data_IF_022163122158
#
_entry.id   IF_022163122158
#
_cell.length_a   1.000
_cell.length_b   1.000
_cell.length_c   1.000
_cell.angle_alpha   90.00
_cell.angle_beta   90.00
_cell.angle_gamma   90.00
#
_symmetry.space_group_name_H-M   'P 1'
#
loop_
_entity.id
_entity.type
_entity.pdbx_description
1 polymer ?
#
# COMPACT_ATOMS: atom_id res chain seq x y z
N UNK A 1 -4.63 -19.29 35.57
CA UNK A 1 -5.32 -17.96 35.23
C UNK A 1 -4.48 -18.01 33.79
N UNK A 2 -4.61 -18.87 33.27
CA UNK A 2 -4.22 -19.50 31.98
C UNK A 2 -5.39 -18.52 31.04
N UNK A 3 -4.77 -17.43 30.58
CA UNK A 3 -5.39 -16.33 29.06
C UNK A 3 -5.02 -17.03 27.87
N UNK A 4 -6.09 -17.78 27.49
CA UNK A 4 -5.81 -18.24 26.06
C UNK A 4 -5.49 -17.19 25.42
N UNK A 5 -4.14 -17.17 24.86
CA UNK A 5 -3.50 -16.67 24.42
C UNK A 5 -3.46 -17.20 22.60
N UNK A 6 -5.22 -17.33 22.12
CA UNK A 6 -5.11 -17.39 21.38
C UNK A 6 -5.57 -16.00 20.55
N UNK A 7 -4.74 -16.16 19.13
CA UNK A 7 -4.45 -14.82 17.92
C UNK A 7 -3.06 -13.96 18.75
N UNK A 8 -2.27 -14.30 18.08
CA UNK A 8 -1.91 -14.49 16.58
C UNK A 8 -2.93 -14.08 15.61
N UNK A 9 -3.66 -13.19 15.70
CA UNK A 9 -4.28 -12.52 14.47
C UNK A 9 -3.04 -11.65 13.65
N UNK A 10 -2.56 -12.24 12.73
CA UNK A 10 -1.61 -11.30 12.55
C UNK A 10 -1.74 -10.12 11.59
N UNK A 11 -1.38 -9.44 12.80
CA UNK A 11 -1.29 -7.54 12.32
C UNK A 11 -0.84 -7.28 10.99
N UNK A 12 -0.52 -8.11 10.31
CA UNK A 12 0.24 -7.97 9.10
C UNK A 12 -0.93 -8.14 7.95
N UNK A 13 -2.23 -8.85 8.12
CA UNK A 13 -3.01 -9.11 7.28
C UNK A 13 -4.10 -7.53 7.24
N UNK A 14 -3.33 -6.31 7.32
CA UNK A 14 -3.88 -5.03 7.24
C UNK A 14 -3.10 -4.48 6.72
N UNK A 15 -2.28 -4.76 6.38
CA UNK A 15 -0.88 -3.82 5.47
C UNK A 15 -1.33 -3.69 4.64
N UNK A 16 -1.82 -2.79 3.56
CA UNK A 16 -1.79 -2.06 2.07
C UNK A 16 -0.41 -1.88 1.24
N UNK A 17 -0.55 -2.58 0.01
CA UNK A 17 0.74 -2.33 -0.61
C UNK A 17 0.34 -1.23 -1.72
N UNK A 18 1.53 -0.19 -1.96
CA UNK A 18 1.03 0.31 -3.38
C UNK A 18 1.56 -0.39 -4.87
N UNK A 19 0.60 -0.50 -5.51
CA UNK A 19 1.44 -1.53 -6.89
C UNK A 19 2.21 -0.81 -7.52
N UNK A 20 2.48 0.57 -7.65
CA UNK A 20 3.45 1.57 -8.75
C UNK A 20 4.95 1.35 -7.85
N UNK A 21 4.94 1.86 -6.60
CA UNK A 21 5.99 2.28 -5.77
C UNK A 21 6.71 1.33 -4.65
N UNK A 22 5.21 0.94 -4.15
CA UNK A 22 5.99 -0.29 -2.90
C UNK A 22 5.93 0.05 -2.01
N UNK A 23 5.41 1.32 -1.64
CA UNK A 23 4.85 1.77 -0.10
C UNK A 23 4.11 1.32 0.20
N UNK A 24 3.88 1.09 1.73
CA UNK A 24 2.65 0.59 2.46
C UNK A 24 2.26 1.77 3.65
N UNK A 25 1.23 1.16 4.43
CA UNK A 25 0.68 1.84 5.67
C UNK A 25 1.70 2.03 6.56
N UNK A 26 2.72 1.14 6.83
CA UNK A 26 3.85 1.88 7.86
C UNK A 26 5.02 2.23 7.03
N UNK A 27 5.37 2.46 5.85
CA UNK A 27 6.23 3.05 5.02
C UNK A 27 5.77 3.66 4.11
N UNK A 28 5.78 5.11 4.15
CA UNK A 28 4.85 5.98 3.26
C UNK A 28 6.42 6.72 2.21
N UNK A 29 6.03 6.28 1.48
CA UNK A 29 7.04 7.35 0.49
C UNK A 29 6.99 8.87 0.52
N UNK A 30 8.02 9.61 0.11
CA UNK A 30 8.29 11.13 -0.01
C UNK A 30 7.81 11.59 -1.60
N UNK A 31 7.20 12.46 -1.39
CA UNK A 31 6.83 13.37 -2.55
C UNK A 31 7.76 13.93 -2.99
N UNK A 32 8.71 13.57 -4.34
CA UNK A 32 9.73 14.59 -4.80
C UNK A 32 9.69 15.85 -4.99
N UNK A 33 8.93 16.63 -5.09
CA UNK A 33 8.53 18.27 -4.95
C UNK A 33 8.35 19.08 -4.17
N UNK A 34 7.54 18.06 -2.66
CA UNK A 34 7.62 18.90 -1.51
C UNK A 34 8.23 18.25 -0.43
N UNK A 35 8.36 16.74 -0.19
CA UNK A 35 9.08 16.35 0.31
C UNK A 35 8.04 15.65 1.85
N UNK A 36 6.96 15.92 1.95
CA UNK A 36 5.68 15.33 2.35
C UNK A 36 5.70 13.88 1.76
N UNK A 37 5.26 12.95 2.85
CA UNK A 37 4.75 11.76 2.86
C UNK A 37 3.72 11.37 2.47
N UNK A 38 3.37 10.20 1.20
CA UNK A 38 2.79 10.08 0.39
C UNK A 38 1.43 9.45 1.11
N UNK A 39 -0.08 9.79 0.59
CA UNK A 39 -0.85 9.45 1.27
C UNK A 39 -2.27 8.62 0.18
N UNK A 40 -2.86 7.56 0.77
CA UNK A 40 -3.86 6.44 -0.24
C UNK A 40 -4.55 8.07 -1.22
N UNK A 41 -4.72 7.17 -2.13
CA UNK A 41 -5.62 8.01 -3.12
C UNK A 41 -6.30 6.45 -3.65
N UNK A 42 -5.97 5.79 -3.67
CA UNK A 42 -6.61 4.55 -3.73
C UNK A 42 -6.41 3.61 -3.00
N UNK A 43 -7.29 2.96 -2.18
CA UNK A 43 -7.16 1.93 -1.21
C UNK A 43 -8.09 0.82 -1.07
N UNK A 44 -7.83 -0.66 -1.43
CA UNK A 44 -8.76 -1.69 -1.56
C UNK A 44 -8.44 -2.73 -0.20
N UNK A 45 -8.90 -2.70 0.74
CA UNK A 45 -8.40 -3.55 2.45
C UNK A 45 -8.50 -4.82 2.12
N UNK A 46 -9.19 -4.89 0.95
CA UNK A 46 -9.50 -7.09 0.40
C UNK A 46 -8.89 -7.37 0.05
N UNK A 47 -7.73 -6.63 -0.69
CA UNK A 47 -6.62 -7.30 -1.32
C UNK A 47 -5.47 -6.79 -0.74
N UNK A 48 -5.28 -5.75 0.52
CA UNK A 48 -4.26 -4.85 0.90
C UNK A 48 -3.51 -4.25 -0.39
N UNK A 49 -4.06 -3.76 -1.34
CA UNK A 49 -3.42 -3.20 -2.49
C UNK A 49 -3.83 -1.54 -2.69
N UNK A 50 -3.10 -0.58 -3.15
CA UNK A 50 -3.18 0.23 -3.59
C UNK A 50 -2.43 1.78 -4.55
N UNK A 51 -2.95 2.49 -4.43
CA UNK A 51 -2.16 3.30 -5.53
C UNK A 51 -2.05 5.13 -4.29
N UNK A 52 -1.20 5.10 -4.25
CA UNK A 52 -0.23 6.38 -3.23
C UNK A 52 -0.77 7.92 -4.20
N UNK A 53 -0.14 8.97 -3.09
CA UNK A 53 -0.64 10.17 -4.25
C UNK A 53 0.80 10.34 -5.16
N UNK A 54 2.04 9.61 -4.75
CA UNK A 54 2.81 9.46 -5.71
C UNK A 54 2.58 8.64 -7.26
N UNK A 55 1.85 7.90 -6.69
CA UNK A 55 1.82 7.12 -8.05
C UNK A 55 0.90 7.74 -8.88
N UNK A 56 0.47 8.46 -9.23
CA UNK A 56 -0.56 8.80 -9.90
C UNK A 56 -0.98 8.86 -11.41
N UNK A 57 -0.06 7.93 -11.94
CA UNK A 57 0.01 7.40 -12.98
C UNK A 57 -0.52 5.88 -13.32
N UNK A 58 -0.62 5.13 -12.05
CA UNK A 58 -1.07 4.03 -11.50
C UNK A 58 -2.71 3.97 -10.93
N UNK A 59 -3.33 5.53 -10.89
CA UNK A 59 -4.76 5.39 -10.78
C UNK A 59 -5.80 5.20 -11.50
N UNK A 60 -5.18 5.76 -13.29
CA UNK A 60 -5.98 5.23 -13.94
C UNK A 60 -6.30 3.82 -14.27
N UNK A 61 -5.01 3.05 -14.24
CA UNK A 61 -4.94 1.55 -14.55
C UNK A 61 -5.65 0.79 -13.37
N UNK A 62 -5.59 1.24 -12.42
CA UNK A 62 -6.05 0.89 -11.10
C UNK A 62 -7.98 1.26 -11.11
N UNK A 63 -8.47 2.38 -11.94
CA UNK A 63 -9.98 2.23 -12.08
C UNK A 63 -10.57 1.66 -13.35
N UNK A 64 -9.05 0.92 -13.76
CA UNK A 64 -9.89 0.12 -14.61
C UNK A 64 -10.16 -1.56 -14.58
N UNK A 65 -9.47 -1.76 -13.12
CA UNK A 65 -9.08 -3.08 -12.54
C UNK A 65 -8.09 -3.51 -12.29
N UNK A 66 -7.12 -3.04 -12.76
CA UNK A 66 -5.91 -3.45 -12.79
C UNK A 66 -5.18 -3.63 -11.08
N UNK A 67 -5.02 -5.35 -10.64
CA UNK A 67 -3.81 -5.05 -9.27
C UNK A 67 -3.06 -5.15 -9.45
N UNK A 68 -2.11 -5.06 -9.97
CA UNK A 68 -1.20 -5.98 -10.78
C UNK A 68 0.56 -4.91 -10.14
N UNK A 69 0.75 -5.72 -9.11
CA UNK A 69 2.25 -4.75 -8.40
C UNK A 69 2.98 -4.77 -9.71
N UNK A 70 3.65 -3.75 -9.67
CA UNK A 70 4.33 -3.41 -10.67
C UNK A 70 5.45 -2.56 -10.19
N UNK A 71 5.80 -3.10 -8.60
CA UNK A 71 7.52 -2.04 -7.87
C UNK A 71 8.68 -1.96 -9.35
N UNK A 72 9.03 -0.66 -9.64
CA UNK A 72 10.36 -0.94 -10.62
C UNK A 72 11.19 -1.21 -9.49
N UNK A 73 12.10 -1.87 -10.09
CA UNK A 73 13.27 -2.73 -9.28
C UNK A 73 13.87 -2.19 -9.27
N UNK A 74 14.58 -1.65 -7.67
CA UNK A 74 15.92 -0.22 -7.73
C UNK A 74 17.05 -0.83 -8.02
N UNK A 75 17.91 -0.05 -9.22
CA UNK A 75 19.07 -1.06 -9.58
C UNK A 75 20.09 -0.22 -8.90
#
# INVERSE_FOLDING_TARGET
MDCPFQDEQSDDDWVATCIGCGCDDLHACAEEDTGNPCSWVRLDRETQLGVCSVCQDHVERWDDGDREIRVPAET
#
